data_IF_935659723894
#
_entry.id   IF_935659723894
#
_cell.length_a   1.000
_cell.length_b   1.000
_cell.length_c   1.000
_cell.angle_alpha   90.00
_cell.angle_beta   90.00
_cell.angle_gamma   90.00
#
_symmetry.space_group_name_H-M   'P 1'
#
loop_
_entity.id
_entity.type
_entity.pdbx_description
1 polymer ?
#
# COMPACT_ATOMS: atom_id res chain seq x y z
N UNK A 1 -8.74 -7.57 -16.52
CA UNK A 1 -7.33 -7.41 -15.59
C UNK A 1 -7.80 -7.91 -14.43
N UNK A 2 -7.42 -9.44 -14.15
CA UNK A 2 -7.70 -9.57 -12.50
C UNK A 2 -6.41 -8.93 -11.40
N UNK A 3 -6.20 -7.70 -12.30
CA UNK A 3 -5.54 -6.88 -10.63
C UNK A 3 -6.39 -6.60 -9.86
N UNK A 4 -5.67 -7.82 -8.65
CA UNK A 4 -6.81 -7.98 -7.45
C UNK A 4 -5.95 -7.59 -6.44
N UNK A 5 -5.68 -6.46 -5.32
CA UNK A 5 -5.46 -6.55 -4.20
C UNK A 5 -4.38 -6.84 -3.81
N UNK A 6 -4.89 -7.46 -2.46
CA UNK A 6 -3.73 -8.36 -1.61
C UNK A 6 -3.31 -9.58 -2.41
N UNK A 7 -3.71 -10.34 -3.46
CA UNK A 7 -3.11 -11.26 -4.06
C UNK A 7 -1.84 -10.91 -5.12
N UNK A 8 -1.84 -9.44 -5.36
CA UNK A 8 -0.56 -8.82 -5.88
C UNK A 8 0.66 -9.65 -4.99
N UNK A 9 0.93 -9.75 -3.77
CA UNK A 9 1.96 -10.13 -2.76
C UNK A 9 2.97 -11.06 -3.90
N UNK A 10 2.60 -12.11 -3.63
CA UNK A 10 3.19 -13.10 -4.45
C UNK A 10 4.16 -12.57 -5.96
N UNK A 11 3.83 -11.48 -6.54
CA UNK A 11 4.49 -11.07 -8.05
C UNK A 11 4.81 -9.82 -7.13
N UNK A 12 4.97 -8.93 -5.82
CA UNK A 12 5.71 -7.71 -5.49
C UNK A 12 7.11 -8.32 -5.45
N UNK A 13 7.95 -8.23 -6.50
CA UNK A 13 9.57 -8.37 -6.30
C UNK A 13 9.75 -7.30 -5.82
N UNK A 14 11.12 -7.48 -5.02
CA UNK A 14 11.32 -6.58 -4.04
C UNK A 14 12.15 -5.20 -5.06
N UNK A 15 11.71 -4.69 -5.08
CA UNK A 15 12.39 -3.30 -5.76
C UNK A 15 13.48 -2.84 -5.34
N UNK A 16 14.39 -2.64 -5.71
CA UNK A 16 15.62 -2.25 -5.40
C UNK A 16 15.17 -0.38 -4.89
N UNK A 17 15.91 0.12 -3.67
CA UNK A 17 15.73 1.53 -3.45
C UNK A 17 16.49 2.24 -4.82
N UNK A 18 15.77 2.80 -5.71
CA UNK A 18 16.47 3.80 -6.90
C UNK A 18 15.55 4.74 -7.47
N UNK A 19 16.44 5.91 -7.57
CA UNK A 19 16.12 7.14 -8.31
C UNK A 19 15.36 6.50 -9.56
N UNK A 20 13.76 6.65 -9.74
CA UNK A 20 13.52 6.39 -11.09
C UNK A 20 12.89 7.34 -11.78
N UNK A 21 13.01 8.08 -13.20
CA UNK A 21 12.77 8.76 -13.93
C UNK A 21 11.25 8.61 -13.92
N UNK A 22 10.65 9.80 -13.73
CA UNK A 22 9.12 9.64 -13.83
C UNK A 22 8.55 9.96 -15.03
N UNK A 23 7.60 8.39 -15.36
CA UNK A 23 7.15 8.06 -16.55
C UNK A 23 5.69 7.90 -16.47
N UNK A 24 4.96 8.40 -15.28
CA UNK A 24 3.41 8.46 -15.58
C UNK A 24 3.05 9.82 -15.60
N UNK A 25 1.99 9.30 -16.16
CA UNK A 25 0.84 10.74 -16.48
C UNK A 25 -0.43 11.40 -15.20
N UNK A 26 0.54 11.27 -13.76
CA UNK A 26 0.56 11.50 -12.81
C UNK A 26 0.77 13.23 -12.76
N UNK A 27 -0.51 14.03 -11.88
CA UNK A 27 0.35 15.17 -12.15
C UNK A 27 0.70 15.69 -10.46
N UNK A 28 0.63 14.71 -9.68
CA UNK A 28 1.02 14.67 -8.31
C UNK A 28 1.92 13.97 -7.28
N UNK A 29 2.04 12.95 -7.76
CA UNK A 29 2.82 11.81 -7.28
C UNK A 29 4.45 11.56 -7.41
N UNK A 30 5.13 13.10 -8.01
CA UNK A 30 6.40 13.04 -8.05
C UNK A 30 7.37 14.19 -7.64
N UNK A 31 8.92 14.26 -7.85
CA UNK A 31 9.70 15.02 -7.32
C UNK A 31 10.11 15.13 -8.35
N UNK A 32 10.52 16.85 -7.98
CA UNK A 32 11.17 17.72 -9.00
C UNK A 32 12.33 17.95 -8.76
N UNK A 33 13.35 17.61 -9.30
CA UNK A 33 14.57 18.12 -8.76
C UNK A 33 15.76 17.82 -9.43
N UNK A 34 16.84 17.73 -8.45
CA UNK A 34 17.97 16.95 -8.69
C UNK A 34 18.20 15.70 -8.03
N UNK A 35 19.02 14.59 -9.04
CA UNK A 35 19.38 13.48 -8.02
C UNK A 35 20.85 12.84 -8.21
N UNK A 36 21.39 12.05 -7.83
CA UNK A 36 22.58 11.80 -7.97
C UNK A 36 22.52 10.51 -7.64
N UNK A 37 23.01 9.17 -8.10
CA UNK A 37 23.14 8.01 -7.83
C UNK A 37 24.58 6.91 -8.14
N UNK A 38 25.35 6.81 -7.32
CA UNK A 38 26.51 6.05 -7.14
C UNK A 38 26.56 4.71 -6.66
N UNK A 39 27.76 3.94 -7.17
CA UNK A 39 27.89 2.68 -7.04
C UNK A 39 29.36 2.23 -6.91
N UNK A 40 29.80 2.27 -5.67
CA UNK A 40 31.13 1.98 -4.99
C UNK A 40 31.33 -0.24 -4.40
N UNK A 41 31.87 -0.94 -5.71
CA UNK A 41 32.12 -2.41 -5.14
C UNK A 41 29.93 -2.64 -4.82
N UNK A 42 30.22 -3.32 -3.48
CA UNK A 42 28.99 -3.36 -3.02
C UNK A 42 28.30 -2.24 -2.39
N UNK A 43 28.52 -1.62 -2.54
CA UNK A 43 27.68 0.01 -1.82
C UNK A 43 26.85 0.33 -3.20
N UNK A 44 25.41 0.78 -2.97
CA UNK A 44 25.04 1.64 -3.74
C UNK A 44 24.35 2.82 -2.79
N UNK A 45 24.89 4.16 -3.36
CA UNK A 45 24.06 5.43 -3.07
C UNK A 45 23.45 6.56 -3.78
N UNK A 46 22.52 6.97 -3.56
CA UNK A 46 21.57 7.88 -4.03
C UNK A 46 21.47 8.51 -2.89
N UNK A 47 21.00 9.89 -3.62
CA UNK A 47 20.76 11.12 -3.16
C UNK A 47 19.72 12.16 -4.12
N UNK A 48 18.82 12.84 -3.51
CA UNK A 48 17.79 13.98 -4.12
C UNK A 48 17.57 15.31 -3.51
N UNK A 49 17.54 16.10 -3.84
CA UNK A 49 16.72 17.07 -3.77
C UNK A 49 15.31 17.41 -4.44
N UNK A 50 14.23 18.12 -4.11
CA UNK A 50 13.20 18.28 -4.89
C UNK A 50 12.25 19.73 -4.47
N UNK A 51 12.21 20.29 -5.21
CA UNK A 51 11.34 21.44 -5.32
C UNK A 51 10.30 21.37 -6.03
N UNK A 52 8.75 21.58 -5.03
CA UNK A 52 7.69 21.15 -5.80
C UNK A 52 6.84 21.73 -5.48
N UNK A 53 5.74 22.86 -6.17
CA UNK A 53 4.64 23.56 -5.84
C UNK A 53 3.42 22.31 -5.72
N UNK A 54 2.95 22.53 -4.31
CA UNK A 54 1.75 21.19 -4.26
C UNK A 54 0.80 21.87 -3.97
N UNK A 55 -0.84 21.26 -4.18
CA UNK A 55 -2.05 21.61 -3.84
C UNK A 55 -2.14 21.01 -2.63
N UNK A 56 -3.18 21.71 -1.85
CA UNK A 56 -3.68 21.51 -0.55
C UNK A 56 -4.74 22.55 -0.26
N UNK A 57 -5.20 21.66 0.89
CA UNK A 57 -6.62 22.00 1.51
C UNK A 57 -6.24 23.59 2.61
N UNK A 58 -6.46 24.14 2.31
CA UNK A 58 -5.95 25.24 3.34
C UNK A 58 -7.40 25.48 4.71
N UNK A 59 -7.14 25.68 5.79
CA UNK A 59 -7.86 25.87 6.95
C UNK A 59 -8.17 27.54 6.82
N UNK A 60 -9.28 28.48 7.58
CA UNK A 60 -9.06 29.48 7.76
C UNK A 60 -7.88 29.95 8.17
N UNK A 61 -7.30 30.02 9.37
CA UNK A 61 -6.05 30.27 9.69
C UNK A 61 -4.74 29.95 8.66
N UNK A 62 -5.04 29.35 7.74
CA UNK A 62 -3.97 29.26 6.67
C UNK A 62 -3.03 27.93 6.74
N UNK A 63 -3.47 27.24 7.91
CA UNK A 63 -2.75 26.06 7.97
C UNK A 63 -3.16 25.41 6.58
N UNK A 64 -2.32 24.08 6.44
CA UNK A 64 -2.58 22.94 6.13
C UNK A 64 -3.57 21.60 6.36
N UNK A 65 -4.78 21.56 6.02
CA UNK A 65 -5.71 20.83 6.56
C UNK A 65 -5.40 18.65 5.53
N UNK A 66 -4.81 19.29 3.99
CA UNK A 66 -4.86 18.10 3.49
C UNK A 66 -4.06 18.67 2.80
N UNK A 67 -3.59 17.60 1.59
CA UNK A 67 -2.60 17.62 0.54
C UNK A 67 -3.55 16.74 -0.48
N UNK A 68 -3.53 17.80 -1.36
CA UNK A 68 -4.27 17.62 -2.67
C UNK A 68 -3.55 16.06 -3.82
N UNK A 69 -3.81 15.23 -4.12
CA UNK A 69 -3.49 14.01 -5.11
C UNK A 69 -4.20 13.64 -6.48
N UNK A 70 -5.37 14.59 -6.84
CA UNK A 70 -6.26 14.11 -7.49
C UNK A 70 -6.11 14.72 -8.75
N UNK A 71 -5.30 16.02 -8.66
CA UNK A 71 -4.35 17.03 -9.78
C UNK A 71 -5.59 17.43 -10.73
N UNK A 72 -7.09 17.76 -9.84
CA UNK A 72 -8.06 18.38 -10.32
C UNK A 72 -7.72 19.91 -10.02
N UNK A 73 -8.42 20.51 -11.11
CA UNK A 73 -8.38 21.89 -11.56
C UNK A 73 -9.48 22.14 -12.34
N UNK A 74 -10.78 21.73 -12.40
CA UNK A 74 -11.74 21.88 -12.80
C UNK A 74 -12.53 23.47 -12.55
N UNK A 75 -12.77 23.32 -11.04
CA UNK A 75 -13.48 24.61 -10.68
C UNK A 75 -12.66 25.62 -9.91
N UNK A 76 -13.46 26.80 -9.94
CA UNK A 76 -12.59 27.98 -9.01
C UNK A 76 -12.37 27.75 -7.43
N UNK A 77 -12.62 26.72 -6.77
CA UNK A 77 -12.72 26.42 -5.56
C UNK A 77 -11.30 25.08 -5.75
N UNK A 78 -11.12 24.13 -6.48
CA UNK A 78 -10.15 23.57 -6.76
C UNK A 78 -8.83 24.30 -7.13
N UNK A 79 -8.86 25.35 -8.27
CA UNK A 79 -7.85 26.35 -8.34
C UNK A 79 -7.61 27.26 -7.70
N UNK A 80 -8.30 27.61 -6.60
CA UNK A 80 -8.08 28.09 -5.12
C UNK A 80 -6.77 27.36 -4.39
N UNK A 81 -6.96 26.34 -4.72
CA UNK A 81 -5.65 25.02 -4.54
C UNK A 81 -5.16 24.53 -4.89
N UNK A 82 -4.59 25.42 -6.18
CA UNK A 82 -3.43 24.70 -6.94
C UNK A 82 -2.04 25.49 -6.53
N UNK A 83 -0.94 24.55 -6.39
CA UNK A 83 0.07 25.37 -6.13
C UNK A 83 0.49 26.46 -4.92
N UNK A 84 -0.49 26.14 -3.80
CA UNK A 84 -0.79 27.30 -2.97
C UNK A 84 0.11 26.87 -1.88
N UNK A 85 0.72 25.62 -1.78
CA UNK A 85 1.98 25.70 -0.86
C UNK A 85 3.14 25.01 -1.40
N UNK A 86 4.33 24.89 -1.18
CA UNK A 86 5.87 24.57 -1.62
C UNK A 86 6.35 23.57 -0.70
N UNK A 87 6.66 22.19 -1.30
CA UNK A 87 6.87 21.51 -0.43
C UNK A 87 8.74 21.18 -1.05
N UNK A 88 9.68 21.28 0.10
CA UNK A 88 10.66 20.99 -0.31
C UNK A 88 11.41 19.65 0.40
N UNK A 89 11.57 18.58 -0.77
CA UNK A 89 12.50 17.48 -0.05
C UNK A 89 14.07 16.89 -0.13
N UNK A 90 14.69 16.39 1.09
CA UNK A 90 16.26 15.77 0.80
C UNK A 90 15.93 14.73 0.87
N UNK A 91 16.09 13.41 0.06
CA UNK A 91 16.59 12.33 0.74
C UNK A 91 17.91 11.81 0.43
N UNK A 92 18.07 10.42 1.07
CA UNK A 92 19.30 9.64 0.63
C UNK A 92 18.98 8.55 1.21
N UNK A 93 19.43 7.40 0.16
CA UNK A 93 19.62 5.54 0.72
C UNK A 93 20.67 5.34 0.31
N UNK A 94 21.65 4.06 1.04
CA UNK A 94 22.84 3.98 1.39
C UNK A 94 22.73 2.46 1.45
N UNK A 95 22.96 1.68 0.09
CA UNK A 95 22.43 0.09 0.64
C UNK A 95 23.67 -0.65 0.07
N UNK A 96 23.99 -1.58 1.41
CA UNK A 96 25.33 -2.56 0.79
C UNK A 96 24.93 -3.98 0.26
N UNK A 97 25.40 -4.48 -0.49
CA UNK A 97 24.86 -6.09 -1.00
C UNK A 97 25.65 -6.75 -1.54
N UNK A 98 25.48 -8.14 -0.89
CA UNK A 98 26.33 -9.18 -0.79
C UNK A 98 25.66 -10.01 -2.18
N UNK A 99 25.23 -9.90 -2.45
CA UNK A 99 24.45 -11.17 -3.87
C UNK A 99 23.15 -11.83 -3.17
N UNK A 100 23.33 -12.60 -1.70
CA UNK A 100 22.11 -13.12 -1.22
C UNK A 100 21.82 -12.05 -0.08
N UNK A 101 22.39 -10.79 0.67
CA UNK A 101 21.75 -9.85 1.55
C UNK A 101 21.93 -8.82 1.02
N UNK A 102 20.96 -7.89 1.34
CA UNK A 102 21.10 -6.75 1.24
C UNK A 102 20.63 -5.81 2.52
N UNK A 103 21.30 -4.96 3.17
CA UNK A 103 20.87 -4.14 3.98
C UNK A 103 20.96 -2.45 3.78
N UNK A 104 20.31 -1.55 4.17
CA UNK A 104 20.38 -0.26 3.54
C UNK A 104 19.70 0.64 4.27
N UNK A 105 20.23 1.83 4.48
CA UNK A 105 19.17 2.91 5.75
C UNK A 105 18.99 4.23 4.77
N UNK A 106 17.63 4.25 4.87
CA UNK A 106 17.07 5.87 3.99
C UNK A 106 16.62 6.74 5.28
N UNK A 107 17.11 8.03 4.67
CA UNK A 107 16.74 9.56 5.42
C UNK A 107 15.94 9.94 4.55
N UNK A 108 15.03 11.02 5.10
CA UNK A 108 14.52 11.50 4.24
C UNK A 108 13.49 12.71 4.81
N UNK A 109 13.69 14.00 4.35
CA UNK A 109 13.30 15.17 5.32
C UNK A 109 12.43 15.86 4.29
N UNK A 110 11.27 16.59 4.94
CA UNK A 110 10.67 17.40 3.87
C UNK A 110 10.18 18.45 4.91
N UNK A 111 10.11 19.81 3.91
CA UNK A 111 9.54 21.19 4.33
C UNK A 111 9.01 21.51 4.01
N UNK A 112 7.60 22.35 4.54
CA UNK A 112 6.43 23.01 3.82
C UNK A 112 6.65 24.30 3.87
N UNK A 113 5.99 25.15 3.33
CA UNK A 113 5.85 26.62 3.47
C UNK A 113 5.06 27.02 4.50
N UNK A 114 3.98 26.14 4.30
CA UNK A 114 3.22 26.53 5.50
C UNK A 114 2.91 24.89 6.57
N UNK A 115 2.56 25.61 7.81
CA UNK A 115 2.35 24.56 8.73
C UNK A 115 1.39 23.69 8.26
N UNK A 116 1.42 22.16 8.87
CA UNK A 116 -0.03 21.62 8.77
C UNK A 116 -0.59 21.78 10.16
N UNK A 117 -1.57 21.29 10.49
CA UNK A 117 -2.37 21.47 11.74
C UNK A 117 -3.46 20.29 11.52
N UNK A 118 -3.30 19.43 12.89
CA UNK A 118 -3.94 18.27 13.29
C UNK A 118 -5.09 18.63 13.44
N UNK A 119 -5.91 17.61 13.52
CA UNK A 119 -8.05 18.40 13.86
C UNK A 119 -7.97 17.97 15.06
N UNK A 120 -9.23 19.01 15.87
CA UNK A 120 -9.71 18.27 16.87
C UNK A 120 -10.34 17.26 17.66
N UNK A 121 -10.68 16.34 16.58
CA UNK A 121 -10.90 15.60 16.38
C UNK A 121 -10.24 13.83 16.94
N UNK A 122 -10.56 12.98 17.82
CA UNK A 122 -10.32 11.69 18.85
C UNK A 122 -9.18 11.26 17.54
N UNK A 123 -9.30 10.55 16.23
CA UNK A 123 -8.80 9.86 15.32
C UNK A 123 -7.82 10.89 14.47
N UNK A 124 -8.04 12.21 14.36
CA UNK A 124 -6.81 13.33 14.23
C UNK A 124 -5.99 13.44 15.24
N UNK A 125 -5.61 13.33 16.45
CA UNK A 125 -4.40 13.81 17.11
C UNK A 125 -3.39 13.83 17.10
N UNK A 126 -3.08 12.38 15.62
CA UNK A 126 -1.59 12.00 15.39
C UNK A 126 -1.50 12.33 13.94
N UNK A 127 -2.22 12.90 13.19
CA UNK A 127 -1.95 13.55 11.81
C UNK A 127 -1.40 14.34 11.81
N UNK A 128 -0.37 14.25 10.27
CA UNK A 128 0.67 15.65 10.71
C UNK A 128 0.62 16.80 11.04
N UNK A 129 1.45 17.53 11.77
CA UNK A 129 1.82 18.61 12.37
C UNK A 129 2.69 19.39 12.43
N UNK A 130 2.98 20.78 12.07
CA UNK A 130 3.95 21.46 11.86
C UNK A 130 4.67 21.40 10.36
N UNK A 131 5.60 21.97 10.14
CA UNK A 131 6.29 22.19 8.40
C UNK A 131 7.34 20.89 8.48
N UNK A 132 8.12 20.30 9.50
CA UNK A 132 9.40 19.69 9.44
C UNK A 132 9.08 18.44 9.41
N UNK A 133 9.15 17.91 8.72
CA UNK A 133 9.27 16.30 8.75
C UNK A 133 10.03 15.06 8.14
N UNK A 134 10.79 15.03 9.31
CA UNK A 134 12.01 13.54 9.22
C UNK A 134 11.51 12.03 9.34
N UNK A 135 11.74 11.49 8.31
CA UNK A 135 11.63 10.12 8.52
C UNK A 135 12.75 9.59 7.86
N UNK A 136 12.87 8.20 8.91
CA UNK A 136 14.44 7.46 9.33
C UNK A 136 14.42 6.51 9.06
N UNK A 137 14.63 5.52 8.16
CA UNK A 137 14.07 3.56 8.07
C UNK A 137 15.51 2.64 7.39
N UNK A 138 15.09 1.69 7.64
CA UNK A 138 15.93 0.28 7.70
C UNK A 138 15.36 -0.47 7.25
N UNK A 139 16.17 -0.63 5.89
CA UNK A 139 15.57 -1.65 5.15
C UNK A 139 16.73 -2.88 4.41
N UNK A 140 16.09 -4.18 4.64
CA UNK A 140 16.86 -5.77 4.55
C UNK A 140 16.57 -6.34 3.88
N UNK A 141 17.02 -7.27 2.66
CA UNK A 141 16.58 -8.56 2.06
C UNK A 141 17.58 -9.30 2.42
N UNK A 142 17.02 -10.78 2.40
CA UNK A 142 17.64 -11.79 2.23
C UNK A 142 17.17 -12.93 1.64
N UNK A 143 17.99 -13.50 0.22
CA UNK A 143 17.66 -14.18 -0.30
C UNK A 143 18.53 -15.89 -0.72
N UNK A 144 17.73 -16.71 -0.74
CA UNK A 144 18.67 -17.60 -0.49
C UNK A 144 17.64 -19.00 -0.78
N UNK A 145 18.24 -19.47 -1.92
CA UNK A 145 17.66 -20.50 -2.61
C UNK A 145 15.81 -20.56 -2.41
N UNK A 146 14.95 -21.26 -1.99
CA UNK A 146 13.79 -21.37 -1.46
C UNK A 146 13.15 -20.18 -1.26
N UNK A 147 13.96 -19.85 -0.37
CA UNK A 147 13.56 -18.66 0.91
C UNK A 147 13.64 -16.93 0.72
N UNK A 148 13.01 -16.44 1.18
CA UNK A 148 13.08 -14.77 0.47
C UNK A 148 12.84 -13.71 1.77
N UNK A 149 13.35 -13.41 2.41
CA UNK A 149 12.83 -12.38 3.67
C UNK A 149 13.18 -10.88 3.29
N UNK A 150 12.19 -10.38 3.18
CA UNK A 150 12.79 -8.79 3.22
C UNK A 150 11.57 -7.70 4.09
N UNK A 151 12.25 -6.89 4.84
CA UNK A 151 11.88 -5.43 5.72
C UNK A 151 11.93 -4.34 5.42
N UNK A 152 11.47 -3.78 5.92
CA UNK A 152 11.61 -2.53 6.13
C UNK A 152 11.01 -1.74 7.66
N UNK A 153 11.86 -1.39 8.34
CA UNK A 153 11.41 -0.19 9.63
C UNK A 153 11.97 1.09 9.53
N UNK A 154 10.90 1.86 9.60
CA UNK A 154 10.87 3.58 9.72
C UNK A 154 10.25 3.89 10.70
N UNK A 155 11.63 5.16 10.86
CA UNK A 155 10.74 5.95 12.42
C UNK A 155 10.81 7.15 11.53
N UNK A 156 9.49 8.22 12.80
CA UNK A 156 9.16 9.41 11.97
C UNK A 156 9.31 10.36 13.52
N UNK A 157 10.01 11.30 13.19
CA UNK A 157 10.03 12.21 14.25
C UNK A 157 8.91 13.01 15.02
N UNK A 158 7.63 13.35 14.31
CA UNK A 158 6.66 14.20 15.22
C UNK A 158 6.37 13.98 16.06
N UNK A 159 5.57 12.53 16.25
CA UNK A 159 5.54 11.83 17.40
C UNK A 159 6.40 10.65 18.24
N UNK A 160 7.17 10.63 17.32
CA UNK A 160 8.37 9.40 17.63
C UNK A 160 7.75 7.95 17.38
N UNK A 161 6.69 8.20 16.28
CA UNK A 161 6.21 6.71 15.41
C UNK A 161 6.81 6.17 14.50
N UNK A 162 6.83 5.06 14.55
CA UNK A 162 7.62 3.83 13.87
C UNK A 162 6.30 2.96 12.63
N UNK A 163 7.21 2.38 11.90
CA UNK A 163 6.26 1.44 10.91
C UNK A 163 7.33 0.82 10.73
N UNK A 164 6.86 -0.93 10.74
CA UNK A 164 7.87 -2.12 10.17
C UNK A 164 6.56 -3.16 9.29
N UNK A 165 7.34 -3.28 8.21
CA UNK A 165 6.55 -4.17 6.80
C UNK A 165 7.71 -5.29 6.87
N UNK A 166 7.28 -6.53 7.22
CA UNK A 166 8.24 -8.01 6.97
C UNK A 166 7.01 -8.63 6.09
N UNK A 167 7.86 -9.32 4.97
CA UNK A 167 7.55 -10.40 3.64
C UNK A 167 8.32 -11.67 4.26
N UNK A 168 7.82 -12.43 4.06
CA UNK A 168 8.51 -14.03 3.50
C UNK A 168 8.36 -14.34 3.13
N UNK A 169 8.72 -15.34 1.63
CA UNK A 169 8.24 -16.37 0.88
C UNK A 169 9.30 -17.22 0.35
N UNK A 170 8.31 -18.47 0.57
CA UNK A 170 8.88 -19.91 0.80
C UNK A 170 8.12 -20.60 -0.80
N UNK A 171 9.06 -21.09 -1.52
CA UNK A 171 9.21 -21.75 -2.80
C UNK A 171 9.29 -23.22 -2.71
N UNK A 172 8.25 -23.71 -2.19
CA UNK A 172 8.53 -25.35 -2.25
C UNK A 172 9.31 -25.80 -3.41
N UNK A 173 8.49 -25.97 -4.54
CA UNK A 173 9.12 -25.38 -5.73
C UNK A 173 7.81 -25.23 -6.93
N UNK A 174 8.86 -24.72 -7.80
CA UNK A 174 7.76 -24.32 -9.16
C UNK A 174 6.52 -23.96 -9.16
N UNK A 175 5.75 -24.96 -8.67
CA UNK A 175 4.12 -25.13 -8.54
C UNK A 175 3.99 -24.62 -7.45
N UNK A 176 4.29 -24.61 -6.12
CA UNK A 176 4.00 -24.40 -4.41
C UNK A 176 4.93 -22.80 -4.19
N UNK A 177 3.75 -22.23 -3.51
CA UNK A 177 4.93 -21.17 -3.22
C UNK A 177 3.35 -20.52 -1.91
N UNK A 178 4.42 -20.44 -0.72
CA UNK A 178 3.66 -19.44 0.20
C UNK A 178 3.99 -18.29 0.56
N UNK A 179 3.03 -17.11 1.26
CA UNK A 179 3.81 -15.78 1.51
C UNK A 179 3.29 -15.61 2.31
N UNK A 180 4.42 -15.08 3.74
CA UNK A 180 3.49 -14.11 5.16
C UNK A 180 3.86 -12.84 5.35
N UNK A 181 2.96 -11.78 5.29
CA UNK A 181 3.84 -10.57 5.53
C UNK A 181 3.29 -10.15 6.85
N UNK A 182 3.62 -9.48 7.62
CA UNK A 182 3.56 -8.74 9.16
C UNK A 182 3.83 -7.22 8.87
N UNK A 183 2.90 -6.89 9.13
CA UNK A 183 2.68 -5.41 9.12
C UNK A 183 2.20 -4.75 10.75
N UNK A 184 3.19 -3.63 10.99
CA UNK A 184 2.76 -3.02 12.55
C UNK A 184 3.07 -1.29 12.10
N UNK A 185 2.01 -0.52 12.07
CA UNK A 185 2.30 0.77 11.86
C UNK A 185 1.38 1.54 12.78
N UNK A 186 2.27 2.31 14.01
CA UNK A 186 2.23 2.68 15.37
C UNK A 186 1.38 4.23 14.72
N UNK A 187 0.24 4.59 15.96
CA UNK A 187 -0.55 5.44 15.31
C UNK A 187 -0.31 6.65 15.27
N UNK A 188 1.13 6.68 16.01
CA UNK A 188 1.96 8.24 16.15
C UNK A 188 3.03 8.41 14.76
N UNK A 189 3.40 7.25 13.94
CA UNK A 189 3.92 7.43 12.87
C UNK A 189 3.18 8.24 11.73
N UNK A 190 4.02 9.40 10.96
CA UNK A 190 3.77 10.18 10.17
C UNK A 190 4.52 10.05 8.66
N UNK A 191 4.37 9.66 7.88
CA UNK A 191 5.06 9.55 6.95
C UNK A 191 4.00 9.59 5.80
N UNK A 192 4.10 11.62 5.21
CA UNK A 192 3.40 11.98 3.72
C UNK A 192 3.35 11.07 2.62
N UNK A 193 4.58 10.87 2.36
CA UNK A 193 5.01 10.30 1.40
C UNK A 193 5.36 8.90 1.15
N UNK A 194 4.66 7.99 2.00
CA UNK A 194 4.59 6.51 3.14
C UNK A 194 3.73 5.95 1.91
N UNK A 195 4.00 4.73 1.54
CA UNK A 195 3.25 3.79 0.88
C UNK A 195 3.43 2.73 0.99
N UNK A 196 2.54 1.49 1.50
CA UNK A 196 2.67 0.22 2.11
C UNK A 196 1.58 -0.40 1.73
N UNK A 197 1.94 -1.87 1.98
CA UNK A 197 0.72 -2.90 2.14
C UNK A 197 0.00 -2.61 3.18
N UNK A 198 -1.36 -1.99 3.20
CA UNK A 198 -2.37 -1.83 4.47
C UNK A 198 -4.14 -1.84 3.69
N UNK A 199 -4.85 -1.76 5.02
CA UNK A 199 -6.38 -1.99 5.04
C UNK A 199 -6.92 -0.58 4.96
N UNK A 200 -6.07 0.17 6.06
CA UNK A 200 -6.42 1.53 6.01
C UNK A 200 -6.09 2.32 4.87
N UNK A 201 -4.76 2.35 3.97
CA UNK A 201 -4.85 2.93 2.92
C UNK A 201 -4.00 3.80 3.37
N UNK A 202 -3.37 4.15 4.43
CA UNK A 202 -2.48 4.70 5.02
C UNK A 202 -1.32 3.75 5.79
N UNK A 203 -0.01 4.51 5.97
CA UNK A 203 1.24 3.41 6.75
C UNK A 203 1.60 4.20 8.37
N UNK A 204 -0.08 3.88 8.73
CA UNK A 204 -0.11 4.46 9.94
C UNK A 204 -1.02 3.18 11.01
N UNK A 205 -1.50 3.65 12.04
CA UNK A 205 -2.68 3.16 12.84
C UNK A 205 -3.17 1.79 12.73
N UNK A 206 -2.11 0.78 12.40
CA UNK A 206 -2.30 -0.55 11.71
C UNK A 206 -1.83 -1.98 11.96
N UNK A 207 -1.79 -2.63 12.71
CA UNK A 207 -1.11 -4.03 13.23
C UNK A 207 -2.04 -4.81 12.41
N UNK A 208 -1.11 -5.90 11.61
CA UNK A 208 -1.95 -6.67 10.73
C UNK A 208 -1.01 -8.11 10.78
N UNK A 209 -1.61 -9.09 9.94
CA UNK A 209 -0.84 -10.36 9.59
C UNK A 209 -1.16 -10.73 8.38
N UNK A 210 -0.64 -10.97 7.68
CA UNK A 210 -1.22 -11.71 5.89
C UNK A 210 -0.43 -12.99 5.44
N UNK A 211 -1.03 -14.36 5.31
CA UNK A 211 -0.86 -15.35 5.04
C UNK A 211 -1.60 -15.60 3.83
N UNK A 212 -0.65 -16.21 2.84
CA UNK A 212 -1.20 -16.90 1.33
C UNK A 212 -0.28 -17.74 1.01
N UNK A 213 -1.23 -18.84 0.00
CA UNK A 213 -0.58 -20.12 -0.82
C UNK A 213 -0.86 -19.76 -2.36
N UNK A 214 -0.52 -20.01 -3.03
CA UNK A 214 -0.45 -19.69 -4.41
C UNK A 214 -0.28 -21.56 -4.75
N UNK A 215 -0.49 -22.07 -5.46
CA UNK A 215 -0.57 -23.82 -6.22
C UNK A 215 -1.02 -23.63 -7.61
N UNK A 216 0.03 -24.56 -8.37
CA UNK A 216 -0.33 -24.68 -9.94
C UNK A 216 -0.23 -26.05 -10.22
N UNK A 217 -1.34 -26.89 -9.49
CA UNK A 217 -1.25 -28.27 -9.33
C UNK A 217 -1.68 -28.74 -10.94
N UNK A 218 -1.83 -28.05 -11.95
CA UNK A 218 -1.64 -28.06 -13.36
C UNK A 218 -1.06 -27.36 -14.01
N UNK A 219 -0.45 -27.15 -15.23
CA UNK A 219 0.01 -25.95 -16.08
C UNK A 219 -1.14 -25.33 -16.15
N UNK A 220 -2.20 -25.51 -16.64
CA UNK A 220 -3.57 -24.70 -16.95
C UNK A 220 -4.43 -24.66 -15.56
N UNK A 221 -3.91 -24.96 -14.48
CA UNK A 221 -4.52 -24.76 -13.55
C UNK A 221 -4.00 -23.89 -12.02
N UNK A 222 -4.43 -22.39 -11.71
CA UNK A 222 -3.33 -21.84 -10.80
C UNK A 222 -5.01 -21.32 -9.86
N UNK A 223 -4.51 -21.92 -8.43
CA UNK A 223 -5.12 -22.04 -7.64
C UNK A 223 -4.36 -20.80 -6.64
N UNK A 224 -4.90 -19.96 -6.18
CA UNK A 224 -4.28 -18.92 -4.80
C UNK A 224 -5.77 -18.39 -3.70
N UNK A 225 -4.97 -19.00 -2.43
CA UNK A 225 -5.75 -18.25 -1.64
C UNK A 225 -4.85 -17.57 -0.35
N UNK A 226 -5.58 -16.52 0.43
CA UNK A 226 -4.78 -15.67 1.43
C UNK A 226 -5.79 -15.60 2.68
N UNK A 227 -5.27 -15.52 3.90
CA UNK A 227 -5.81 -14.50 4.63
C UNK A 227 -4.86 -13.39 5.46
N UNK A 228 -5.97 -12.31 5.42
CA UNK A 228 -5.34 -10.96 5.70
C UNK A 228 -6.27 -10.17 7.16
N UNK A 229 -5.26 -10.92 8.36
CA UNK A 229 -6.07 -10.22 9.90
C UNK A 229 -5.21 -9.04 10.06
N UNK A 230 -6.47 -7.97 10.62
CA UNK A 230 -5.63 -6.45 10.76
C UNK A 230 -7.06 -5.67 11.51
N UNK A 231 -5.57 -5.27 12.64
CA UNK A 231 -6.09 -4.29 13.78
C UNK A 231 -5.78 -2.62 13.60
N UNK A 232 -6.59 -1.88 14.00
CA UNK A 232 -6.30 -0.77 14.45
C UNK A 232 -6.46 -0.32 15.83
N UNK A 233 -5.22 0.10 16.62
CA UNK A 233 -5.35 0.22 17.99
C UNK A 233 -5.58 1.53 18.69
N UNK A 234 -6.06 2.66 17.30
CA UNK A 234 -6.06 3.66 17.54
C UNK A 234 -7.71 4.28 16.81
N UNK A 235 -8.70 5.30 17.60
CA UNK A 235 -9.43 5.50 16.56
C UNK A 235 -9.62 5.78 15.54
N UNK A 236 -10.60 5.98 14.52
CA UNK A 236 -10.63 5.94 12.75
C UNK A 236 -11.70 6.74 12.92
N UNK A 237 -12.08 7.41 11.40
CA UNK A 237 -12.86 8.07 11.01
C UNK A 237 -14.15 7.30 11.17
N UNK A 238 -15.24 7.45 12.00
CA UNK A 238 -16.82 6.98 12.02
C UNK A 238 -16.54 5.98 12.98
N UNK A 239 -15.38 5.12 13.36
CA UNK A 239 -14.67 4.28 14.48
C UNK A 239 -14.34 5.44 15.84
N UNK A 240 -14.69 5.58 17.19
CA UNK A 240 -14.11 6.28 18.61
C UNK A 240 -12.99 5.74 19.08
N UNK A 241 -12.67 3.93 19.13
CA UNK A 241 -12.15 2.99 19.95
C UNK A 241 -11.52 1.60 18.60
N UNK A 242 -10.81 0.90 19.10
CA UNK A 242 -9.98 0.27 18.66
C UNK A 242 -10.60 -1.05 17.88
N UNK A 243 -10.36 -1.12 16.83
CA UNK A 243 -11.04 -1.96 15.84
C UNK A 243 -10.47 -3.17 15.38
N UNK A 244 -10.76 -4.15 14.61
CA UNK A 244 -10.45 -5.51 13.94
C UNK A 244 -11.08 -5.53 13.10
N UNK A 245 -10.81 -6.74 11.99
CA UNK A 245 -11.32 -7.42 10.89
C UNK A 245 -10.44 -8.69 10.62
N UNK A 246 -11.21 -9.53 9.27
CA UNK A 246 -10.52 -10.47 8.87
C UNK A 246 -11.14 -10.30 7.35
N UNK A 247 -10.30 -10.50 6.68
CA UNK A 247 -10.61 -10.97 5.10
C UNK A 247 -9.73 -12.29 4.73
N UNK A 248 -10.38 -13.20 3.79
CA UNK A 248 -9.82 -14.31 3.39
C UNK A 248 -10.66 -14.09 1.93
N UNK A 249 -9.48 -14.98 0.76
CA UNK A 249 -10.29 -14.66 -0.47
C UNK A 249 -9.61 -16.10 -1.09
N UNK A 250 -10.38 -16.78 -1.88
CA UNK A 250 -9.99 -17.92 -2.61
C UNK A 250 -10.73 -17.71 -3.98
N UNK A 251 -9.32 -18.03 -5.18
CA UNK A 251 -9.83 -17.87 -6.47
C UNK A 251 -8.56 -19.02 -7.25
N UNK A 252 -9.25 -19.19 -8.27
CA UNK A 252 -8.77 -20.16 -9.41
C UNK A 252 -8.83 -19.84 -10.13
N UNK A 253 -7.81 -19.95 -11.43
CA UNK A 253 -7.57 -19.75 -12.46
C UNK A 253 -7.55 -20.85 -13.33
N UNK A 254 -8.25 -20.98 -14.25
CA UNK A 254 -7.93 -22.73 -15.05
C UNK A 254 -8.38 -22.08 -17.01
N UNK A 255 -7.23 -22.38 -17.77
CA UNK A 255 -7.76 -22.80 -18.73
C UNK A 255 -7.65 -24.31 -19.51
N UNK A 256 -9.27 -24.60 -19.35
CA UNK A 256 -10.23 -25.52 -19.76
C UNK A 256 -9.57 -26.04 -21.07
N UNK A 257 -9.45 -24.98 -22.18
CA UNK A 257 -8.28 -25.90 -23.54
C UNK A 257 -7.69 -24.09 -24.10
N UNK A 258 -7.18 -24.72 -25.16
CA UNK A 258 -6.98 -23.32 -25.92
C UNK A 258 -7.79 -22.45 -26.26
N UNK A 259 -8.67 -22.45 -26.21
CA UNK A 259 -10.27 -21.59 -26.49
C UNK A 259 -10.77 -21.30 -25.14
N UNK A 260 -10.86 -21.58 -24.20
CA UNK A 260 -11.23 -21.56 -22.52
C UNK A 260 -10.85 -21.04 -21.74
N UNK A 261 -10.94 -20.04 -21.08
CA UNK A 261 -9.98 -19.90 -19.56
C UNK A 261 -11.70 -19.29 -18.67
N UNK A 262 -11.70 -19.81 -17.64
CA UNK A 262 -12.32 -19.66 -16.95
C UNK A 262 -11.57 -18.78 -15.11
N UNK A 263 -11.93 -18.23 -14.73
CA UNK A 263 -11.63 -17.63 -13.20
C UNK A 263 -13.09 -17.50 -12.70
N UNK A 264 -12.89 -17.75 -11.15
CA UNK A 264 -13.55 -17.68 -10.10
C UNK A 264 -12.97 -17.33 -8.68
N UNK A 265 -13.35 -16.13 -8.38
CA UNK A 265 -12.99 -15.29 -7.23
C UNK A 265 -13.89 -15.56 -6.50
N UNK A 266 -13.73 -15.51 -4.94
CA UNK A 266 -14.68 -15.34 -3.69
C UNK A 266 -13.81 -15.05 -2.71
N UNK A 267 -14.59 -13.73 -2.05
CA UNK A 267 -13.72 -13.11 -1.05
C UNK A 267 -15.29 -13.01 -0.03
N UNK A 268 -14.72 -13.22 1.48
CA UNK A 268 -15.13 -12.96 2.82
C UNK A 268 -14.44 -11.76 3.34
N UNK A 269 -15.25 -10.63 3.78
CA UNK A 269 -14.67 -9.84 4.57
C UNK A 269 -15.16 -9.24 5.70
N UNK A 270 -14.60 -9.42 7.21
CA UNK A 270 -15.44 -9.13 8.67
C UNK A 270 -14.50 -7.35 8.81
N UNK A 271 -15.34 -7.11 9.36
CA UNK A 271 -14.79 -5.64 9.83
C UNK A 271 -15.60 -4.70 10.80
N UNK A 272 -15.45 -3.69 10.76
CA UNK A 272 -16.36 -2.65 11.78
C UNK A 272 -15.81 -1.73 10.43
N UNK A 273 -17.88 -0.91 10.73
CA UNK A 273 -18.35 0.05 9.89
C UNK A 273 -19.00 0.65 10.41
N UNK A 274 -18.45 2.18 10.93
CA UNK A 274 -19.18 3.53 11.24
C UNK A 274 -20.05 2.60 12.82
N UNK A 275 -19.04 1.71 13.64
CA UNK A 275 -19.25 1.34 15.14
C UNK A 275 -20.42 0.52 14.84
N UNK A 276 -20.59 -0.79 13.73
CA UNK A 276 -21.61 -1.54 13.09
C UNK A 276 -20.48 -2.51 13.00
N UNK A 277 -20.72 -4.09 12.77
CA UNK A 277 -20.07 -5.16 12.16
C UNK A 277 -20.65 -5.20 11.16
N UNK A 278 -19.82 -5.47 10.31
CA UNK A 278 -20.06 -5.28 8.73
C UNK A 278 -19.56 -6.58 8.13
N UNK A 279 -19.96 -7.56 7.38
CA UNK A 279 -20.02 -8.91 6.96
C UNK A 279 -20.16 -8.52 5.19
N UNK A 280 -19.50 -9.17 4.68
CA UNK A 280 -19.23 -8.60 3.06
C UNK A 280 -18.49 -9.96 2.24
N UNK A 281 -19.31 -10.55 1.55
CA UNK A 281 -19.72 -11.34 0.77
C UNK A 281 -19.38 -11.14 -0.81
N UNK A 282 -18.33 -11.50 -1.37
CA UNK A 282 -18.47 -11.14 -3.07
C UNK A 282 -17.66 -12.45 -3.92
N UNK A 283 -18.62 -12.93 -4.74
CA UNK A 283 -18.37 -14.21 -5.63
C UNK A 283 -18.09 -13.01 -7.07
N UNK A 284 -17.60 -13.71 -7.76
CA UNK A 284 -17.06 -13.17 -9.39
C UNK A 284 -16.55 -14.27 -9.71
N UNK A 285 -17.49 -14.99 -10.99
CA UNK A 285 -17.33 -16.00 -11.87
C UNK A 285 -17.15 -15.02 -13.24
N UNK A 286 -16.08 -15.49 -14.21
CA UNK A 286 -15.80 -15.05 -15.38
C UNK A 286 -15.44 -16.17 -16.14
N UNK A 287 -16.30 -16.21 -17.55
CA UNK A 287 -15.62 -17.28 -18.59
C UNK A 287 -14.94 -15.96 -20.31
N UNK A 288 -14.25 -17.06 -20.31
CA UNK A 288 -13.93 -16.02 -21.35
C UNK A 288 -13.59 -16.96 -22.55
N UNK A 289 -13.74 -16.89 -24.02
CA UNK A 289 -13.99 -17.51 -24.63
C UNK A 289 -12.91 -17.18 -25.89
N UNK A 290 -12.37 -17.42 -26.87
CA UNK A 290 -11.24 -16.88 -28.39
C UNK A 290 -11.14 -18.02 -29.16
N UNK A 291 -12.47 -18.19 -29.94
CA UNK A 291 -12.89 -19.11 -30.93
C UNK A 291 -11.76 -19.23 -32.01
N UNK A 292 -11.74 -17.76 -32.45
CA UNK A 292 -10.04 -17.47 -33.33
C UNK A 292 -9.34 -16.01 -32.92
N UNK A 293 -8.81 -15.87 -33.78
CA UNK A 293 -7.65 -14.44 -33.41
C UNK A 293 -8.39 -13.60 -33.25
N UNK A 294 -9.54 -13.41 -34.26
CA UNK A 294 -10.87 -11.98 -34.46
C UNK A 294 -11.74 -12.05 -33.50
N UNK A 295 -12.17 -13.30 -32.62
CA UNK A 295 -13.54 -13.24 -31.58
C UNK A 295 -13.04 -13.57 -30.45
N UNK A 296 -13.52 -12.59 -29.27
CA UNK A 296 -12.72 -13.07 -27.92
C UNK A 296 -14.45 -13.17 -27.71
N UNK A 297 -14.83 -13.29 -26.76
CA UNK A 297 -16.03 -13.81 -25.95
C UNK A 297 -15.81 -13.41 -23.99
N UNK A 298 -16.66 -12.83 -23.20
CA UNK A 298 -16.40 -12.53 -22.52
C UNK A 298 -17.44 -12.25 -21.58
N UNK A 299 -17.81 -13.03 -20.44
CA UNK A 299 -18.90 -13.17 -20.00
C UNK A 299 -18.22 -12.99 -18.28
N UNK A 300 -19.05 -12.36 -17.11
CA UNK A 300 -19.10 -12.19 -15.64
C UNK A 300 -20.09 -11.68 -15.24
N UNK A 301 -19.94 -12.52 -14.14
CA UNK A 301 -21.21 -12.70 -13.14
C UNK A 301 -20.55 -11.94 -11.90
N UNK A 302 -21.09 -11.11 -10.94
CA UNK A 302 -20.93 -10.17 -9.66
C UNK A 302 -21.81 -11.10 -9.19
N UNK A 303 -21.58 -11.53 -7.65
CA UNK A 303 -22.88 -11.58 -7.09
C UNK A 303 -22.20 -10.53 -5.77
N UNK A 304 -22.48 -9.69 -4.82
CA UNK A 304 -22.31 -8.94 -3.77
C UNK A 304 -23.68 -9.28 -2.49
N UNK A 305 -23.11 -9.62 -1.26
CA UNK A 305 -24.20 -9.82 -0.60
C UNK A 305 -23.47 -8.91 0.82
N UNK A 306 -24.32 -8.09 1.28
CA UNK A 306 -23.40 -7.21 2.35
C UNK A 306 -24.87 -7.10 3.66
N UNK A 307 -24.66 -7.79 4.91
CA UNK A 307 -25.10 -8.36 6.01
C UNK A 307 -25.06 -6.68 6.99
N UNK A 308 -25.09 -5.58 6.85
CA UNK A 308 -25.26 -5.01 8.52
C UNK A 308 -25.73 -5.76 9.50
N UNK A 309 -24.98 -5.99 10.55
CA UNK A 309 -25.78 -6.51 11.54
C UNK A 309 -26.56 -5.43 12.31
N UNK A 310 -27.77 -5.70 12.26
CA UNK A 310 -28.85 -5.10 12.95
C UNK A 310 -29.25 -5.44 14.53
N UNK A 311 -27.92 -4.93 15.52
CA UNK A 311 -28.87 -4.80 16.65
C UNK A 311 -30.10 -4.17 16.74
N UNK A 312 -31.09 -5.24 16.98
CA UNK A 312 -32.35 -4.89 17.27
C UNK A 312 -31.83 -4.20 18.88
N UNK A 313 -32.22 -3.30 19.49
CA UNK A 313 -32.55 -2.70 20.73
C UNK A 313 -33.50 -3.39 21.51
N UNK A 314 -33.25 -3.85 22.09
CA UNK A 314 -33.82 -4.72 23.41
C UNK A 314 -33.75 -3.28 24.28
#
# INVERSE_FOLDING_TARGET
DFSLGKSTLFNMGDTRPSIKKFSSTSETSFFRGIAAAFRFGRVDMSAFYSYLPTDATLRKDGTISSLKTDGLHRTLLELSKKHNVTEQSVGTDVTWNTGYFSLGATVFYQHFSRSFSKGTELYRQYYPDGKDFLNAGLHYRWHRDRFSFSGETAFSSVYGGWATLNKAIYRFNHRYSMVALQRLFTYQYVGLRANSFSEGGAVRNESGFYTGVEASPLNELKLSAYVDYFYFPWAKFGIPHTSEGVEGVFQVDWVVSGKWELSGRYQLKRKERYGQPYLYHKLKVQAQCMPSKFWEWRGVVRYTRDRKSTRLNS
#
